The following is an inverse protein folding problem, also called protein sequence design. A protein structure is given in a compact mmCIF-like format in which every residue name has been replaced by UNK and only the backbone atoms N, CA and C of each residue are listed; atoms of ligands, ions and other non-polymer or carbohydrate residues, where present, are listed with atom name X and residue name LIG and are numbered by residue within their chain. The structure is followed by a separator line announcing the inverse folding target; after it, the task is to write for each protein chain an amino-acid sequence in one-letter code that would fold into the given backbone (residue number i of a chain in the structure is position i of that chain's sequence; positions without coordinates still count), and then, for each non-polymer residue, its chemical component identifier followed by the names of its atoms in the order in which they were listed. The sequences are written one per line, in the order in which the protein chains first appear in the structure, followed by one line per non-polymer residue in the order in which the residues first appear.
data_IF_856351521526
#
_entry.id   IF_856351521526
#
_cell.length_a   1.000
_cell.length_b   1.000
_cell.length_c   1.000
_cell.angle_alpha   90.00
_cell.angle_beta   90.00
_cell.angle_gamma   90.00
#
_symmetry.space_group_name_H-M   'P 1'
#
loop_
_entity.id
_entity.type
_entity.pdbx_description
1 polymer ?
#
# COMPACT_ATOMS: atom_id res chain seq x y z
N UNK A 1 -1.48 -22.27 -17.04
CA UNK A 1 -1.61 -21.42 -15.83
C UNK A 1 -1.39 -21.57 -14.61
N UNK A 2 -2.04 -22.50 -13.82
CA UNK A 2 -2.06 -22.82 -12.67
C UNK A 2 -0.75 -22.98 -12.00
N UNK A 3 0.83 -23.54 -13.34
CA UNK A 3 2.11 -23.99 -12.95
C UNK A 3 3.31 -22.86 -13.13
N UNK A 4 2.38 -21.94 -13.80
CA UNK A 4 2.94 -20.11 -14.03
C UNK A 4 2.41 -19.31 -12.75
N UNK A 5 1.54 -19.50 -12.38
CA UNK A 5 1.00 -18.99 -10.91
C UNK A 5 1.64 -19.53 -9.89
N UNK A 6 1.69 -20.87 -9.81
CA UNK A 6 2.32 -21.44 -8.46
C UNK A 6 4.02 -20.95 -8.44
N UNK A 7 4.94 -20.88 -10.02
CA UNK A 7 5.87 -20.58 -9.77
C UNK A 7 6.02 -19.08 -9.59
N UNK A 8 5.12 -18.09 -10.24
CA UNK A 8 5.18 -16.49 -9.74
C UNK A 8 5.51 -16.41 -8.26
N UNK A 9 4.56 -17.11 -7.48
CA UNK A 9 3.94 -17.14 -5.93
C UNK A 9 5.53 -17.47 -5.47
N UNK A 10 5.99 -18.65 -5.26
CA UNK A 10 6.77 -19.25 -5.13
C UNK A 10 8.20 -18.28 -5.35
N UNK A 11 8.35 -17.65 -6.15
CA UNK A 11 9.59 -16.54 -6.37
C UNK A 11 9.17 -15.65 -5.48
N UNK A 12 8.24 -14.79 -5.63
CA UNK A 12 7.41 -13.91 -4.99
C UNK A 12 7.42 -13.46 -3.11
N UNK A 13 7.22 -15.00 -2.83
CA UNK A 13 6.90 -15.37 -1.38
C UNK A 13 8.75 -15.54 -0.86
N UNK A 14 9.64 -15.54 -1.53
CA UNK A 14 11.01 -15.08 -1.19
C UNK A 14 11.45 -14.05 -0.52
N UNK A 15 11.09 -12.87 -1.49
CA UNK A 15 11.32 -11.54 -1.59
C UNK A 15 10.29 -11.20 -0.60
N UNK A 16 9.30 -11.78 0.10
CA UNK A 16 8.58 -11.09 0.58
C UNK A 16 9.16 -9.83 2.24
N UNK A 17 9.86 -10.37 2.77
CA UNK A 17 10.87 -9.54 3.86
C UNK A 17 11.37 -8.38 3.15
N UNK A 18 12.11 -8.30 1.88
CA UNK A 18 12.68 -7.60 1.06
C UNK A 18 11.66 -6.42 0.82
N UNK A 19 10.75 -6.96 0.03
CA UNK A 19 8.99 -5.74 -0.23
C UNK A 19 8.40 -5.57 1.33
N UNK A 20 8.46 -6.21 2.10
CA UNK A 20 8.11 -5.46 3.34
C UNK A 20 9.03 -4.13 3.91
N UNK A 21 10.48 -4.25 3.75
CA UNK A 21 11.36 -3.35 4.27
C UNK A 21 10.97 -2.18 2.78
N UNK A 22 11.15 -1.96 1.76
CA UNK A 22 11.01 -1.13 0.92
C UNK A 22 9.56 -0.92 1.02
N UNK A 23 8.50 -1.44 1.29
CA UNK A 23 7.10 -0.33 1.68
C UNK A 23 7.35 0.36 2.79
N UNK A 24 8.23 0.00 3.77
CA UNK A 24 8.38 0.82 4.65
C UNK A 24 9.18 2.02 4.32
N UNK A 25 9.95 1.77 3.53
CA UNK A 25 10.88 2.96 3.33
C UNK A 25 10.34 3.53 2.75
N UNK A 26 9.46 3.23 1.49
CA UNK A 26 8.55 4.14 0.48
C UNK A 26 7.15 4.96 1.21
N UNK A 27 6.79 4.16 2.37
CA UNK A 27 5.45 4.97 2.86
C UNK A 27 6.17 5.74 3.70
N UNK A 28 7.32 5.75 4.64
CA UNK A 28 8.19 7.00 5.33
C UNK A 28 8.25 7.89 4.22
N UNK A 29 8.70 8.04 2.98
CA UNK A 29 9.45 8.87 2.82
C UNK A 29 8.15 9.69 1.75
N UNK A 30 7.32 9.23 1.72
CA UNK A 30 6.15 9.50 1.32
C UNK A 30 5.48 10.03 2.75
N UNK A 31 5.27 9.70 3.76
CA UNK A 31 4.70 10.40 4.87
C UNK A 31 5.77 11.49 5.15
N UNK A 32 6.56 11.28 5.27
CA UNK A 32 7.45 12.77 5.63
C UNK A 32 7.58 13.97 4.48
N UNK A 33 7.57 13.41 3.32
CA UNK A 33 7.50 14.75 1.88
C UNK A 33 6.66 15.06 2.15
N UNK A 34 5.27 14.35 1.89
CA UNK A 34 3.68 15.33 2.12
C UNK A 34 3.36 15.91 3.23
N UNK A 35 3.71 15.49 4.81
CA UNK A 35 4.11 16.54 5.83
C UNK A 35 4.74 17.36 5.86
N UNK A 36 6.37 17.46 5.11
CA UNK A 36 6.61 18.65 4.64
C UNK A 36 6.28 19.44 3.49
N UNK A 37 5.64 18.93 2.78
CA UNK A 37 4.94 19.76 1.83
C UNK A 37 3.69 20.79 2.49
N UNK A 38 2.88 20.10 3.45
CA UNK A 38 2.33 20.55 3.98
C UNK A 38 2.64 21.78 4.88
N UNK A 39 3.82 22.11 5.35
CA UNK A 39 4.40 22.77 6.52
C UNK A 39 4.96 24.02 5.44
N UNK A 40 5.42 23.91 4.18
CA UNK A 40 6.01 24.90 3.08
C UNK A 40 4.93 25.27 2.63
N UNK A 41 3.26 25.16 2.58
CA UNK A 41 2.43 26.22 1.60
C UNK A 41 2.12 27.23 2.55
N UNK A 42 3.07 28.18 1.98
CA UNK A 42 2.50 29.82 2.70
C UNK A 42 1.22 30.54 2.14
N UNK A 43 0.59 30.66 2.70
CA UNK A 43 -0.75 31.20 1.51
C UNK A 43 -0.45 32.91 0.93
N UNK A 44 -0.49 32.61 -0.23
CA UNK A 44 -0.49 33.70 -1.09
C UNK A 44 -2.01 34.40 -1.48
N UNK A 45 -2.16 35.52 -0.74
CA UNK A 45 -3.30 36.36 -0.79
C UNK A 45 -4.15 36.46 -2.02
N UNK A 46 -3.96 36.11 -2.97
CA UNK A 46 -4.30 36.96 -4.04
C UNK A 46 -5.43 35.95 -4.40
N UNK A 47 -5.62 34.63 -4.07
CA UNK A 47 -7.05 34.10 -4.39
C UNK A 47 -7.54 33.27 -3.29
N UNK A 48 -8.06 34.19 -2.30
CA UNK A 48 -8.21 33.50 -1.16
C UNK A 48 -8.84 32.54 -0.46
N UNK A 49 -10.28 32.04 -1.47
CA UNK A 49 -10.96 31.33 -1.75
C UNK A 49 -10.53 29.45 -1.90
N UNK A 50 -9.99 29.34 -3.25
CA UNK A 50 -9.24 28.33 -3.43
C UNK A 50 -8.09 28.07 -2.76
N UNK A 51 -7.31 29.04 -2.09
CA UNK A 51 -5.68 28.77 -1.67
C UNK A 51 -6.16 27.81 -0.01
N UNK A 52 -7.43 28.22 0.89
CA UNK A 52 -7.51 27.36 1.94
C UNK A 52 -8.09 26.71 1.76
N UNK A 53 -9.17 25.58 1.05
CA UNK A 53 -9.33 24.40 0.65
C UNK A 53 -7.90 23.62 0.29
N UNK A 54 -7.15 24.25 -1.00
CA UNK A 54 -6.22 23.45 -1.29
C UNK A 54 -5.60 22.93 -0.07
N UNK A 55 -5.29 24.23 0.97
CA UNK A 55 -4.19 23.80 2.44
C UNK A 55 -4.99 22.62 3.11
N UNK A 56 -6.45 22.83 2.99
CA UNK A 56 -6.98 21.56 4.16
C UNK A 56 -6.94 20.32 3.03
N UNK A 57 -7.05 20.43 2.07
CA UNK A 57 -6.90 18.92 1.15
C UNK A 57 -5.45 18.43 1.72
N UNK A 58 -4.28 19.00 1.13
CA UNK A 58 -3.05 18.71 1.02
C UNK A 58 -2.93 18.35 2.96
N UNK A 59 -3.42 18.99 3.76
CA UNK A 59 -3.04 18.86 5.21
C UNK A 59 -4.15 17.46 5.61
N UNK A 60 -5.51 17.10 4.91
CA UNK A 60 -6.16 16.43 5.12
C UNK A 60 -4.92 14.77 4.73
N UNK A 61 -4.96 15.21 3.78
CA UNK A 61 -3.78 14.35 2.72
C UNK A 61 -2.64 14.03 3.54
N UNK A 62 -2.12 14.87 4.38
CA UNK A 62 -0.58 14.47 4.90
C UNK A 62 -1.26 14.06 6.57
N UNK A 63 -1.76 13.99 7.03
CA UNK A 63 -2.36 13.35 8.11
C UNK A 63 -2.97 12.19 7.97
N UNK A 64 -3.57 11.39 7.00
CA UNK A 64 -3.74 10.19 6.19
C UNK A 64 -2.83 9.35 5.91
N UNK A 65 -1.41 9.99 5.54
CA UNK A 65 -0.22 9.42 5.53
C UNK A 65 0.00 8.21 6.50
N UNK A 66 -0.79 8.62 7.60
CA UNK A 66 0.03 8.09 9.01
C UNK A 66 -0.56 6.22 8.93
N UNK A 67 -1.70 6.47 8.21
CA UNK A 67 -2.29 4.97 8.04
C UNK A 67 -1.83 4.06 7.10
N UNK A 68 -1.48 4.64 5.78
CA UNK A 68 -0.39 3.38 5.35
C UNK A 68 0.95 3.25 5.71
N UNK A 69 1.77 4.22 6.09
CA UNK A 69 2.82 4.15 7.00
C UNK A 69 3.08 3.32 8.48
N UNK A 70 1.55 3.16 8.84
CA UNK A 70 0.85 2.23 10.47
C UNK A 70 1.00 1.06 9.68
N UNK A 71 0.25 1.14 8.53
CA UNK A 71 0.68 -0.87 8.63
C UNK A 71 1.52 -1.03 7.64
N UNK A 72 2.61 -0.66 7.01
CA UNK A 72 3.51 -1.30 6.66
C UNK A 72 4.21 -1.46 8.04
N UNK A 73 4.31 -0.48 9.08
CA UNK A 73 5.00 -1.54 10.34
C UNK A 73 4.16 -2.93 10.71
N UNK A 74 3.08 -2.77 10.78
CA UNK A 74 2.34 -4.25 10.78
C UNK A 74 2.61 -5.20 9.93
N UNK A 75 2.80 -4.91 8.62
CA UNK A 75 3.50 -6.24 7.65
C UNK A 75 4.36 -6.48 8.22
N UNK A 76 5.50 -5.29 8.28
CA UNK A 76 6.86 -5.71 8.84
C UNK A 76 7.09 -6.76 9.89
N UNK A 77 6.14 -6.71 11.32
CA UNK A 77 5.91 -7.10 12.33
C UNK A 77 5.50 -8.52 11.91
N UNK A 78 4.54 -8.63 11.48
CA UNK A 78 3.79 -9.51 11.15
C UNK A 78 4.25 -10.84 10.14
N UNK A 79 5.61 -10.41 9.17
CA UNK A 79 6.82 -11.09 8.47
C UNK A 79 7.71 -11.21 9.73
N UNK A 80 8.27 -10.99 10.47
CA UNK A 80 9.23 -11.21 11.78
C UNK A 80 8.52 -11.90 12.35
N UNK A 81 7.60 -11.57 13.06
CA UNK A 81 6.83 -12.81 13.95
C UNK A 81 6.13 -13.94 13.69
N UNK A 82 6.10 -14.10 12.47
CA UNK A 82 5.97 -15.23 11.36
C UNK A 82 4.29 -15.29 11.83
N UNK A 83 3.71 -14.10 12.20
CA UNK A 83 2.43 -14.58 12.94
C UNK A 83 1.39 -14.46 11.85
N UNK A 84 -0.03 -15.51 11.23
CA UNK A 84 -0.63 -15.35 10.60
C UNK A 84 -1.93 -14.60 11.12
N UNK A 85 -1.90 -14.09 11.88
CA UNK A 85 -2.89 -13.15 12.49
C UNK A 85 -2.99 -11.67 12.17
N UNK A 86 -1.50 -11.15 12.34
CA UNK A 86 -0.87 -10.29 12.04
C UNK A 86 -1.07 -9.63 10.70
N UNK A 87 -1.00 -10.81 10.10
CA UNK A 87 -0.85 -10.81 8.79
C UNK A 87 -1.92 -10.52 7.70
N UNK A 88 -3.11 -11.30 8.33
CA UNK A 88 -4.74 -11.19 8.01
C UNK A 88 -5.06 -9.97 8.90
N UNK A 89 -4.53 -9.00 9.93
CA UNK A 89 -4.82 -7.90 10.00
C UNK A 89 -4.56 -6.79 9.16
N UNK A 90 -3.07 -7.12 8.69
CA UNK A 90 -2.54 -6.26 7.53
C UNK A 90 -2.99 -6.48 6.38
N UNK A 91 -3.97 -7.37 5.78
CA UNK A 91 -4.41 -7.33 4.45
C UNK A 91 -5.60 -6.66 5.03
N UNK A 92 -6.50 -7.23 5.63
CA UNK A 92 -7.78 -6.35 5.52
C UNK A 92 -7.50 -4.42 5.86
N UNK A 93 -6.69 -4.24 6.77
CA UNK A 93 -6.85 -3.20 6.83
C UNK A 93 -6.53 -2.54 5.39
N UNK A 94 -5.26 -2.88 4.87
CA UNK A 94 -4.63 -2.66 3.60
C UNK A 94 -5.86 -2.72 2.69
N UNK A 95 -6.58 -4.07 2.28
CA UNK A 95 -8.15 -3.77 1.30
C UNK A 95 -9.06 -2.26 1.83
N UNK A 96 -9.34 -2.03 3.31
CA UNK A 96 -9.99 -0.51 3.22
C UNK A 96 -9.22 0.49 3.10
N UNK A 97 -8.45 0.63 2.69
CA UNK A 97 -6.82 1.75 2.91
C UNK A 97 -7.22 1.98 0.86
N UNK A 98 -6.85 0.58 0.32
CA UNK A 98 -7.02 1.09 -0.87
C UNK A 98 -7.99 1.83 -1.35
N UNK A 99 -9.25 1.58 -0.62
CA UNK A 99 -11.11 2.48 -1.00
C UNK A 99 -10.80 3.34 -0.25
N UNK A 100 -10.01 3.69 0.76
CA UNK A 100 -9.94 5.12 0.93
C UNK A 100 -9.07 6.21 -0.10
N UNK A 101 -7.79 5.45 -0.10
CA UNK A 101 -6.48 6.17 -1.35
C UNK A 101 -7.39 6.82 -2.35
N UNK A 102 -8.55 5.88 -3.20
CA UNK A 102 -9.18 6.18 -4.15
C UNK A 102 -10.04 7.55 -4.01
N UNK A 103 -10.47 7.64 -2.99
CA UNK A 103 -11.69 8.66 -2.42
C UNK A 103 -11.09 10.04 -2.21
N UNK A 104 -9.98 9.30 -1.28
CA UNK A 104 -9.29 10.72 -0.48
C UNK A 104 -8.24 11.46 -1.65
N UNK A 105 -7.16 10.39 -2.06
CA UNK A 105 -6.17 10.83 -2.14
C UNK A 105 -6.50 11.05 -4.15
N UNK A 106 -6.88 10.14 -4.75
CA UNK A 106 -7.24 10.60 -6.08
C UNK A 106 -8.16 11.46 -6.34
N UNK A 107 -9.13 11.04 -5.58
CA UNK A 107 -10.54 11.67 -5.74
C UNK A 107 -10.02 13.51 -5.00
N UNK A 108 -9.62 13.40 -4.40
CA UNK A 108 -8.98 14.90 -4.18
C UNK A 108 -8.23 15.63 -5.23
N UNK A 109 -7.14 14.61 -5.79
CA UNK A 109 -6.28 15.07 -7.02
C UNK A 109 -6.95 15.58 -7.60
N UNK A 110 -7.74 14.70 -8.44
CA UNK A 110 -8.94 14.51 -9.88
C UNK A 110 -9.21 16.27 -8.91
N UNK A 111 -10.40 16.37 -7.90
CA UNK A 111 -10.95 18.10 -7.52
C UNK A 111 -10.78 18.85 -7.92
N UNK A 112 -9.05 18.89 -7.22
CA UNK A 112 -8.24 19.55 -7.74
C UNK A 112 -7.46 20.22 -8.77
N UNK A 113 -6.82 19.49 -9.61
CA UNK A 113 -7.28 19.34 -11.51
C UNK A 113 -8.12 19.87 -11.99
N UNK A 114 -9.35 20.00 -11.51
CA UNK A 114 -10.68 21.00 -12.42
C UNK A 114 -10.73 22.19 -11.73
N UNK A 115 -10.20 22.18 -10.68
CA UNK A 115 -10.29 23.63 -10.01
C UNK A 115 -8.82 24.82 -10.75
N UNK A 116 -8.30 23.81 -11.47
CA UNK A 116 -6.95 24.31 -11.68
C UNK A 116 -5.54 24.63 -10.97
N UNK A 117 -5.48 23.56 -10.33
CA UNK A 117 -4.11 23.62 -9.37
C UNK A 117 -3.44 21.87 -9.83
N UNK A 118 -2.90 22.24 -11.49
CA UNK A 118 -2.23 21.05 -11.96
C UNK A 118 -1.05 20.37 -10.88
N UNK A 119 -0.04 21.29 -10.88
CA UNK A 119 1.24 20.47 -10.01
C UNK A 119 1.15 19.81 -8.87
N UNK A 120 0.19 20.36 -7.90
CA UNK A 120 -0.75 19.47 -6.54
C UNK A 120 -1.43 18.49 -7.07
N UNK A 121 -2.52 18.72 -7.85
CA UNK A 121 -2.60 17.51 -8.48
C UNK A 121 -2.32 16.37 -8.70
N UNK A 122 -1.91 16.53 -9.93
CA UNK A 122 -1.27 15.18 -10.68
C UNK A 122 -0.28 15.01 -9.45
N UNK A 123 0.61 15.56 -8.70
CA UNK A 123 1.60 14.86 -7.47
C UNK A 123 0.48 13.71 -6.30
N UNK A 124 -0.60 14.32 -6.27
CA UNK A 124 -1.35 13.52 -5.46
C UNK A 124 -1.75 12.54 -6.04
N UNK A 125 -2.28 12.80 -7.33
CA UNK A 125 -2.63 11.48 -7.91
C UNK A 125 -1.62 10.45 -8.31
N UNK A 126 -0.45 10.89 -8.45
CA UNK A 126 0.73 10.21 -8.66
C UNK A 126 1.20 9.23 -6.99
N UNK A 127 1.22 9.93 -6.19
CA UNK A 127 1.50 9.63 -5.16
C UNK A 127 -0.02 8.14 -4.46
N UNK A 128 -1.12 8.68 -4.82
CA UNK A 128 -2.19 7.83 -4.56
C UNK A 128 -2.21 6.35 -5.48
N UNK A 129 -1.45 6.69 -6.53
CA UNK A 129 -1.19 5.55 -7.77
C UNK A 129 0.20 4.67 -7.13
N UNK A 130 1.33 5.47 -6.56
CA UNK A 130 2.09 4.51 -5.43
C UNK A 130 1.67 3.91 -4.50
N UNK A 131 0.91 4.52 -3.69
CA UNK A 131 0.40 3.64 -2.85
C UNK A 131 -0.47 2.63 -2.95
N UNK A 132 -1.49 2.88 -3.97
CA UNK A 132 -2.10 1.60 -3.95
C UNK A 132 -1.60 0.40 -5.07
N UNK A 133 -0.20 0.78 -5.61
CA UNK A 133 0.24 -0.34 -6.45
C UNK A 133 1.04 -1.19 -4.85
N UNK A 134 2.11 -0.88 -4.28
CA UNK A 134 2.75 -0.86 -3.29
C UNK A 134 1.76 -2.09 -2.02
N UNK A 135 0.29 -1.21 -1.56
CA UNK A 135 -0.99 -2.03 -0.94
C UNK A 135 -1.00 -3.03 -1.48
N UNK A 136 -1.50 -3.30 -3.00
CA UNK A 136 -1.53 -4.37 -3.89
C UNK A 136 -0.72 -5.47 -3.93
N UNK A 137 -0.10 -5.17 -4.06
CA UNK A 137 1.45 -5.96 -4.37
C UNK A 137 1.49 -6.56 -2.85
N UNK A 138 1.79 -5.77 -1.51
CA UNK A 138 1.90 -6.27 -0.35
C UNK A 138 0.78 -7.12 0.07
N UNK A 139 -0.56 -6.64 -0.70
CA UNK A 139 -1.84 -7.95 0.05
C UNK A 139 -1.62 -9.04 -0.72
N UNK A 140 -0.81 -9.26 -1.81
CA UNK A 140 -0.87 -10.89 -2.78
C UNK A 140 0.43 -11.61 -1.97
N UNK A 141 1.69 -11.01 -1.78
CA UNK A 141 2.57 -11.40 -0.77
C UNK A 141 2.06 -12.00 0.29
N UNK A 142 1.04 -11.73 0.91
CA UNK A 142 0.76 -11.72 2.24
C UNK A 142 -0.15 -12.81 2.02
N UNK A 143 -1.28 -12.86 1.35
CA UNK A 143 -2.08 -14.05 0.81
C UNK A 143 -1.19 -15.17 0.85
N UNK A 144 -0.26 -15.12 0.09
CA UNK A 144 1.12 -16.41 0.08
C UNK A 144 1.32 -16.77 1.10
N UNK A 145 1.88 -16.01 1.68
CA UNK A 145 3.13 -16.25 3.14
C UNK A 145 2.05 -16.69 3.91
N UNK A 146 0.93 -16.44 3.91
CA UNK A 146 -0.06 -16.67 5.38
C UNK A 146 -0.09 -17.71 5.03
N UNK A 147 -0.81 -18.17 3.83
CA UNK A 147 -0.71 -19.43 3.30
C UNK A 147 0.37 -20.64 3.67
N UNK A 148 1.36 -20.39 3.95
CA UNK A 148 2.71 -21.28 4.20
C UNK A 148 2.57 -21.35 5.72
N UNK A 149 2.59 -20.30 6.06
CA UNK A 149 2.67 -19.82 7.84
C UNK A 149 1.36 -20.83 8.40
N UNK A 150 -0.05 -21.19 7.58
CA UNK A 150 -1.02 -21.71 8.55
C UNK A 150 -0.67 -23.48 8.36
N UNK A 151 -0.31 -23.96 7.03
CA UNK A 151 -0.11 -25.11 6.90
C UNK A 151 1.12 -25.69 6.62
N UNK A 152 2.14 -25.45 7.26
CA UNK A 152 3.39 -25.80 7.25
C UNK A 152 4.01 -25.74 6.10
N UNK A 153 5.21 -26.39 6.15
CA UNK A 153 6.40 -26.23 4.80
C UNK A 153 5.53 -27.77 3.64
N UNK A 154 4.47 -28.75 4.58
CA UNK A 154 4.05 -29.63 4.32
C UNK A 154 2.96 -29.74 3.08
N UNK A 155 1.93 -28.49 3.25
CA UNK A 155 1.01 -28.95 2.67
C UNK A 155 0.93 -28.14 1.04
N UNK A 156 2.28 -27.70 0.74
CA UNK A 156 2.81 -27.44 -0.84
C UNK A 156 3.67 -28.80 -1.25
N UNK A 157 3.95 -30.14 -0.22
CA UNK A 157 4.64 -30.90 -1.88
C UNK A 157 3.41 -31.53 -1.80
N UNK A 158 2.05 -31.98 -0.96
CA UNK A 158 1.75 -33.44 -0.97
C UNK A 158 0.87 -32.90 -1.91
N UNK A 159 0.53 -31.76 -2.64
CA UNK A 159 -0.54 -31.18 -3.66
C UNK A 159 0.25 -31.47 -4.97
N UNK A 160 1.40 -31.66 -4.79
CA UNK A 160 2.96 -32.05 -6.48
C UNK A 160 2.71 -33.42 -6.63
N UNK A 161 2.57 -34.30 -5.63
CA UNK A 161 3.22 -35.56 -5.39
C UNK A 161 1.37 -36.25 -6.17
N UNK A 162 0.61 -35.97 -5.81
CA UNK A 162 -0.48 -36.76 -5.97
C UNK A 162 -1.12 -36.80 -7.48
N UNK A 163 -0.41 -35.72 -8.29
CA UNK A 163 -0.50 -35.44 -9.38
C UNK A 163 0.41 -36.52 -10.79
N UNK A 164 1.41 -37.34 -9.69
CA UNK A 164 2.31 -37.77 -10.70
C UNK A 164 2.14 -39.64 -10.42
N UNK A 165 1.20 -40.17 -9.84
CA UNK A 165 0.65 -41.04 -9.24
C UNK A 165 -1.08 -41.91 -10.33
N UNK A 166 -1.48 -41.04 -10.85
CA UNK A 166 -2.61 -41.24 -11.80
C UNK A 166 -2.29 -41.54 -13.11
N UNK A 167 -1.28 -42.23 -13.97
CA UNK A 167 -1.34 -43.01 -15.11
C UNK A 167 -0.68 -44.48 -15.13
#
# INVERSE_FOLDING_TARGET
MLLWYSSFFKHVTKWCFGTAIAQFFVFLFIFLGVSYLSTLIEIDYTNQVISEYEKFIVLASSLYMVVPFALSNVFLFGILHRNPLILKVFMIGSLINCVVILIVVIGSGIFLAIEGTDYIAYSLIAVGIVLQLFLGHGILLVHGTRQKYLHGPEATSVNSDRNIEET
#
